data_IF_755369315767
#
_entry.id   IF_755369315767
#
_cell.length_a   1.000
_cell.length_b   1.000
_cell.length_c   1.000
_cell.angle_alpha   90.00
_cell.angle_beta   90.00
_cell.angle_gamma   90.00
#
_symmetry.space_group_name_H-M   'P 1'
#
loop_
_entity.id
_entity.type
_entity.pdbx_description
1 polymer ?
#
# COMPACT_ATOMS: atom_id res chain seq x y z
N UNK A 1 23.03 -6.43 -13.82
CA UNK A 1 21.57 -6.45 -14.33
C UNK A 1 21.29 -7.22 -12.90
N UNK A 2 20.24 -6.17 -12.22
CA UNK A 2 19.43 -6.39 -10.71
C UNK A 2 19.30 -8.19 -10.35
N UNK A 3 19.48 -8.35 -9.36
CA UNK A 3 19.12 -9.95 -9.36
C UNK A 3 17.48 -9.90 -9.24
N UNK A 4 17.24 -11.36 -9.44
CA UNK A 4 15.65 -11.57 -9.68
C UNK A 4 15.23 -11.59 -8.53
N UNK A 5 13.88 -10.67 -7.66
CA UNK A 5 13.17 -10.33 -6.92
C UNK A 5 11.99 -11.11 -6.12
N UNK A 6 11.98 -12.14 -5.34
CA UNK A 6 10.75 -12.63 -4.52
C UNK A 6 10.45 -12.07 -3.38
N UNK A 7 9.29 -12.60 -2.70
CA UNK A 7 8.41 -12.78 -1.64
C UNK A 7 8.33 -13.61 -0.94
N UNK A 8 8.47 -13.76 0.12
CA UNK A 8 8.65 -14.63 1.29
C UNK A 8 8.35 -14.32 2.72
N UNK A 9 7.02 -14.61 3.03
CA UNK A 9 6.53 -13.94 4.42
C UNK A 9 7.44 -14.60 5.50
N UNK A 10 7.19 -15.71 5.61
CA UNK A 10 8.03 -16.59 6.42
C UNK A 10 9.32 -17.13 6.72
N UNK A 11 10.51 -15.99 5.95
CA UNK A 11 11.72 -16.10 6.25
C UNK A 11 12.28 -15.52 7.38
N UNK A 12 12.73 -16.53 8.20
CA UNK A 12 13.49 -15.52 9.35
C UNK A 12 14.70 -14.88 9.71
N UNK A 13 14.86 -13.83 10.00
CA UNK A 13 16.33 -13.39 10.21
C UNK A 13 16.93 -14.50 10.79
N UNK A 14 18.36 -14.79 10.17
CA UNK A 14 19.25 -15.86 10.42
C UNK A 14 19.21 -17.03 9.76
N UNK A 15 18.13 -17.53 9.08
CA UNK A 15 17.70 -18.69 8.11
C UNK A 15 19.16 -18.60 7.42
N UNK A 16 19.25 -19.58 6.97
CA UNK A 16 21.03 -20.29 6.78
C UNK A 16 20.36 -20.74 5.06
N UNK A 17 19.35 -21.27 5.03
CA UNK A 17 18.76 -21.73 4.03
C UNK A 17 16.85 -21.51 4.09
N UNK A 18 16.53 -21.46 3.02
CA UNK A 18 15.67 -21.42 2.31
C UNK A 18 14.69 -21.83 1.44
N UNK A 19 13.84 -23.01 1.52
CA UNK A 19 12.91 -23.61 0.83
C UNK A 19 11.69 -22.50 0.36
N UNK A 20 11.65 -22.57 -0.82
CA UNK A 20 10.78 -21.73 -1.75
C UNK A 20 9.43 -22.86 -2.04
N UNK A 21 8.39 -21.86 -2.26
CA UNK A 21 7.28 -22.63 -2.11
C UNK A 21 7.19 -22.87 -3.98
N UNK A 22 6.18 -23.83 -4.04
CA UNK A 22 5.71 -24.55 -5.81
C UNK A 22 5.94 -23.46 -6.76
N UNK A 23 5.40 -22.25 -6.29
CA UNK A 23 4.89 -21.00 -7.46
C UNK A 23 6.23 -20.44 -7.72
N UNK A 24 6.65 -19.81 -6.68
CA UNK A 24 8.14 -19.23 -6.67
C UNK A 24 9.20 -20.21 -7.48
N UNK A 25 9.28 -21.31 -6.81
CA UNK A 25 10.37 -22.67 -7.48
C UNK A 25 10.07 -23.00 -9.07
N UNK A 26 8.52 -23.20 -9.14
CA UNK A 26 8.86 -23.29 -10.89
C UNK A 26 9.09 -21.86 -11.61
N UNK A 27 8.91 -20.49 -10.63
CA UNK A 27 8.99 -19.00 -11.63
C UNK A 27 10.58 -19.30 -11.84
N UNK A 28 11.59 -19.44 -11.13
CA UNK A 28 12.67 -19.53 -10.81
C UNK A 28 13.29 -20.45 -11.64
N UNK A 29 13.02 -22.09 -11.73
CA UNK A 29 13.59 -23.17 -12.40
C UNK A 29 13.47 -23.08 -13.96
N UNK A 30 12.03 -22.50 -14.19
CA UNK A 30 10.97 -22.57 -15.47
C UNK A 30 11.23 -21.57 -16.49
N UNK A 31 10.73 -20.35 -15.53
CA UNK A 31 10.92 -19.33 -16.25
C UNK A 31 11.94 -18.46 -16.06
N UNK A 32 12.64 -18.32 -15.75
CA UNK A 32 13.85 -17.77 -15.56
C UNK A 32 14.98 -18.74 -16.04
N UNK A 33 14.62 -19.96 -15.65
CA UNK A 33 16.11 -20.33 -15.94
C UNK A 33 17.39 -20.78 -15.28
N UNK A 34 16.68 -20.09 -13.59
CA UNK A 34 18.11 -20.23 -13.31
C UNK A 34 18.60 -21.49 -12.82
N UNK A 35 19.85 -21.54 -12.48
CA UNK A 35 20.96 -22.68 -12.21
C UNK A 35 21.22 -22.56 -10.76
N UNK A 36 22.10 -24.18 -10.51
CA UNK A 36 22.80 -24.12 -8.99
C UNK A 36 23.94 -22.80 -9.42
N UNK A 37 24.00 -22.72 -7.83
CA UNK A 37 25.26 -21.38 -7.72
C UNK A 37 24.73 -19.68 -8.62
N UNK A 38 23.56 -19.99 -8.97
CA UNK A 38 23.19 -18.12 -9.29
C UNK A 38 22.61 -17.71 -7.91
N UNK A 39 22.43 -16.28 -7.97
CA UNK A 39 21.70 -15.79 -7.20
C UNK A 39 20.54 -15.11 -7.46
N UNK A 40 19.50 -14.64 -6.44
CA UNK A 40 18.53 -14.54 -6.24
C UNK A 40 18.38 -13.40 -4.70
N UNK A 41 17.16 -12.48 -5.21
CA UNK A 41 16.51 -11.69 -3.56
C UNK A 41 15.56 -12.10 -3.37
N UNK A 42 15.31 -12.38 -2.24
CA UNK A 42 14.13 -12.55 -0.77
C UNK A 42 13.84 -11.43 -0.22
N UNK A 43 12.50 -11.06 -0.50
CA UNK A 43 12.22 -10.07 1.19
C UNK A 43 10.92 -10.54 1.72
N UNK A 44 11.01 -10.45 3.16
CA UNK A 44 9.56 -10.74 3.69
C UNK A 44 8.99 -9.51 3.76
N UNK A 45 8.69 -8.18 3.40
CA UNK A 45 7.82 -7.46 3.36
C UNK A 45 7.67 -6.57 4.43
N UNK A 46 8.57 -6.70 5.45
CA UNK A 46 9.18 -5.81 6.71
C UNK A 46 9.89 -5.28 6.90
N UNK A 47 10.99 -5.37 5.84
CA UNK A 47 12.17 -4.38 5.70
C UNK A 47 13.46 -5.32 5.76
N UNK A 48 13.17 -6.04 5.67
CA UNK A 48 14.63 -7.94 5.54
C UNK A 48 14.52 -8.06 3.85
N UNK A 49 16.08 -7.57 3.49
CA UNK A 49 16.50 -8.52 2.19
C UNK A 49 17.40 -9.31 2.02
N UNK A 50 17.21 -10.51 1.91
CA UNK A 50 17.99 -12.08 2.07
C UNK A 50 18.86 -11.80 0.30
N UNK A 51 20.12 -11.69 0.41
CA UNK A 51 20.48 -12.62 -0.81
C UNK A 51 20.77 -13.32 -1.00
N UNK A 52 20.33 -14.41 -1.72
CA UNK A 52 20.47 -15.72 -1.84
C UNK A 52 21.19 -16.68 -2.56
N UNK A 53 21.59 -17.96 -2.44
CA UNK A 53 22.31 -18.29 -3.45
C UNK A 53 21.57 -19.75 -4.11
N UNK A 54 20.99 -19.96 -5.01
CA UNK A 54 20.25 -21.69 -5.38
C UNK A 54 21.52 -22.57 -5.07
N UNK A 55 20.83 -23.64 -4.34
CA UNK A 55 21.76 -24.98 -3.96
C UNK A 55 21.27 -26.08 -4.76
N UNK A 56 19.50 -26.07 -4.72
CA UNK A 56 19.02 -26.95 -5.70
C UNK A 56 17.93 -26.04 -6.40
N UNK A 57 18.14 -26.62 -7.80
CA UNK A 57 17.19 -25.70 -8.79
C UNK A 57 16.00 -26.77 -8.72
N UNK A 58 15.69 -27.57 -7.95
CA UNK A 58 14.28 -28.90 -8.09
C UNK A 58 12.78 -27.31 -8.30
N UNK A 59 12.31 -27.91 -9.66
CA UNK A 59 11.17 -27.04 -10.06
C UNK A 59 9.64 -26.81 -9.08
N UNK A 60 9.91 -27.82 -7.81
CA UNK A 60 8.65 -27.71 -6.83
C UNK A 60 9.33 -27.10 -5.74
N UNK A 61 10.50 -27.21 -4.90
CA UNK A 61 11.25 -26.93 -3.95
C UNK A 61 12.64 -26.67 -4.14
N UNK A 62 12.85 -25.49 -4.89
CA UNK A 62 13.96 -24.78 -5.16
C UNK A 62 14.57 -24.59 -4.01
N UNK A 63 15.59 -24.70 -3.35
CA UNK A 63 16.62 -24.33 -2.09
C UNK A 63 17.21 -23.42 -2.34
N UNK A 64 17.88 -22.28 -1.41
CA UNK A 64 18.49 -21.56 -1.49
C UNK A 64 19.34 -21.33 -0.29
N UNK A 65 20.66 -20.65 -0.12
CA UNK A 65 21.13 -20.75 0.98
C UNK A 65 21.41 -19.01 1.03
N UNK A 66 21.24 -18.69 2.02
CA UNK A 66 21.59 -17.19 2.42
C UNK A 66 22.81 -16.89 2.30
N UNK A 67 23.30 -15.77 1.92
CA UNK A 67 24.60 -15.52 2.09
C UNK A 67 24.46 -14.08 2.51
N UNK A 68 23.41 -13.52 2.38
CA UNK A 68 23.67 -12.02 3.14
C UNK A 68 22.41 -11.51 3.68
N UNK A 69 22.29 -10.84 4.58
CA UNK A 69 20.91 -10.23 4.96
C UNK A 69 20.91 -8.86 5.29
N UNK A 70 20.23 -7.90 4.72
CA UNK A 70 20.45 -6.39 4.96
C UNK A 70 18.94 -6.32 5.38
N UNK A 71 18.96 -5.17 6.54
CA UNK A 71 17.81 -4.75 7.13
C UNK A 71 17.33 -2.92 7.15
N UNK A 72 16.41 -3.00 6.40
CA UNK A 72 16.46 -1.61 6.23
C UNK A 72 14.86 -0.58 7.24
N UNK A 73 15.34 -0.01 7.31
CA UNK A 73 14.43 0.71 8.94
C UNK A 73 13.18 1.12 7.83
N UNK A 74 12.40 1.29 8.81
CA UNK A 74 11.03 1.77 8.20
C UNK A 74 11.10 3.40 8.12
N UNK A 75 10.11 3.92 7.27
CA UNK A 75 9.86 5.25 7.00
C UNK A 75 9.61 5.80 8.84
N UNK A 76 10.20 7.11 9.08
CA UNK A 76 9.95 7.48 10.18
C UNK A 76 8.15 7.89 10.45
N UNK A 77 7.65 8.46 9.29
CA UNK A 77 6.34 8.55 9.21
C UNK A 77 5.50 7.72 8.54
N UNK A 78 3.90 7.29 8.76
CA UNK A 78 3.48 6.67 8.20
C UNK A 78 2.25 7.16 7.25
N UNK A 79 1.56 6.70 5.83
CA UNK A 79 0.75 7.14 5.54
C UNK A 79 -0.35 6.06 4.75
N UNK A 80 -1.31 6.49 5.32
CA UNK A 80 -2.87 5.65 5.65
C UNK A 80 -3.87 6.19 4.61
N UNK A 81 -4.06 5.55 3.69
CA UNK A 81 -4.92 6.21 2.22
C UNK A 81 -6.25 5.24 2.84
N UNK A 82 -7.38 6.10 3.78
CA UNK A 82 -8.84 5.21 3.66
C UNK A 82 -9.61 6.15 2.28
N UNK A 83 -9.68 4.87 1.52
CA UNK A 83 -10.19 5.03 -0.05
C UNK A 83 -11.64 4.15 -0.20
N UNK A 84 -12.36 4.70 -0.91
CA UNK A 84 -13.77 3.87 -0.78
C UNK A 84 -13.52 3.12 -1.77
N UNK A 85 -14.30 1.74 -1.65
CA UNK A 85 -14.30 1.05 -3.18
C UNK A 85 -14.87 1.57 -3.78
N UNK A 86 -14.60 1.20 -5.14
CA UNK A 86 -15.16 1.42 -6.36
C UNK A 86 -15.71 0.73 -7.30
N UNK A 87 -17.02 1.59 -8.04
CA UNK A 87 -18.09 0.56 -8.85
C UNK A 87 -16.82 -0.67 -9.88
N UNK A 88 -16.26 0.07 -10.53
CA UNK A 88 -15.34 -0.68 -11.12
C UNK A 88 -13.64 -1.04 -10.65
N UNK A 89 -13.94 -2.71 -9.80
CA UNK A 89 -12.84 -2.90 -9.41
C UNK A 89 -11.11 -2.67 -9.83
N UNK A 90 -11.08 -3.16 -11.26
CA UNK A 90 -9.95 -2.71 -12.05
C UNK A 90 -9.35 -1.20 -11.62
N UNK A 91 -9.94 -0.71 -11.56
CA UNK A 91 -9.69 0.72 -11.01
C UNK A 91 -8.72 0.94 -9.99
N UNK A 92 -9.65 0.52 -8.87
CA UNK A 92 -9.26 -0.29 -7.30
C UNK A 92 -7.77 -0.38 -7.07
N UNK A 93 -7.57 -2.10 -7.70
CA UNK A 93 -6.81 -2.49 -8.40
C UNK A 93 -5.48 -1.80 -8.91
N UNK A 94 -5.59 -1.17 -9.84
CA UNK A 94 -4.52 0.02 -10.10
C UNK A 94 -4.10 0.68 -9.12
N UNK A 95 -5.41 1.50 -8.28
CA UNK A 95 -4.74 2.65 -7.58
C UNK A 95 -4.20 1.45 -6.33
N UNK A 96 -4.41 0.60 -5.90
CA UNK A 96 -3.67 -0.26 -5.21
C UNK A 96 -1.90 -0.32 -5.45
N UNK A 97 -2.17 -1.11 -6.97
CA UNK A 97 -0.50 -0.80 -7.30
C UNK A 97 0.55 0.47 -7.61
N UNK A 98 -0.29 1.76 -7.73
CA UNK A 98 0.31 2.54 -7.48
C UNK A 98 0.37 3.18 -6.24
N UNK A 99 -0.30 3.35 -5.83
CA UNK A 99 -0.16 3.68 -4.45
C UNK A 99 1.09 3.01 -2.99
N UNK A 100 1.45 1.44 -3.74
CA UNK A 100 2.58 0.68 -3.46
C UNK A 100 3.98 1.29 -3.85
N UNK A 101 3.80 1.51 -5.09
CA UNK A 101 5.45 2.16 -6.21
C UNK A 101 5.41 3.01 -5.41
N UNK A 102 4.41 4.09 -5.08
CA UNK A 102 4.52 5.62 -4.72
C UNK A 102 5.25 5.33 -2.85
N UNK A 103 5.02 4.64 -2.11
CA UNK A 103 5.64 4.28 -0.76
C UNK A 103 4.69 4.51 0.32
N UNK A 104 3.18 4.50 -0.17
CA UNK A 104 2.01 4.08 0.77
C UNK A 104 2.26 3.10 1.67
N UNK A 105 2.49 3.43 3.09
CA UNK A 105 2.54 2.16 4.26
C UNK A 105 0.98 1.61 4.88
N UNK A 106 0.05 1.95 4.38
CA UNK A 106 -1.06 1.79 4.97
C UNK A 106 -2.34 1.83 3.73
N UNK A 107 -3.08 0.74 3.58
CA UNK A 107 -4.31 1.24 3.10
C UNK A 107 -5.81 0.32 3.43
N UNK A 108 -6.39 1.41 3.52
CA UNK A 108 -7.84 1.22 4.48
C UNK A 108 -9.00 1.29 3.16
N UNK A 109 -9.79 -0.12 2.59
CA UNK A 109 -10.60 0.09 1.48
C UNK A 109 -12.05 0.91 2.48
N UNK A 110 -12.72 1.84 2.18
CA UNK A 110 -13.52 2.67 2.89
C UNK A 110 -15.34 2.00 2.25
N UNK A 111 -16.22 2.09 3.18
CA UNK A 111 -17.70 2.13 2.50
C UNK A 111 -18.38 3.17 2.95
N UNK A 112 -18.53 4.11 2.18
CA UNK A 112 -19.63 4.81 2.64
C UNK A 112 -20.72 5.14 2.19
N UNK A 113 -21.94 5.61 2.64
CA UNK A 113 -23.33 5.73 2.07
C UNK A 113 -23.32 5.71 0.42
N UNK A 114 -22.67 6.22 -0.09
CA UNK A 114 -22.45 6.38 -1.77
C UNK A 114 -21.61 5.36 -2.24
N UNK A 115 -21.32 4.56 -1.64
CA UNK A 115 -20.48 3.15 -2.03
C UNK A 115 -21.42 2.34 -2.73
N UNK A 116 -21.33 2.41 -4.19
CA UNK A 116 -22.18 1.40 -4.84
C UNK A 116 -21.70 0.00 -5.14
N UNK A 117 -20.66 -0.26 -4.87
CA UNK A 117 -19.88 -1.87 -4.56
C UNK A 117 -19.26 -2.03 -3.64
N UNK A 118 -19.53 -2.91 -2.59
CA UNK A 118 -18.69 -3.05 -1.63
C UNK A 118 -18.32 -4.65 -1.26
N UNK A 119 -18.26 -5.58 -2.65
CA UNK A 119 -17.41 -6.91 -2.86
C UNK A 119 -15.85 -6.35 -2.59
N UNK A 120 -15.46 -6.90 -2.11
CA UNK A 120 -14.20 -7.07 -1.63
C UNK A 120 -13.25 -8.67 -1.59
N UNK A 121 -12.17 -8.37 -2.38
CA UNK A 121 -11.50 -9.90 -2.99
C UNK A 121 -10.07 -9.54 -1.66
N UNK A 122 -10.21 -9.89 -0.40
CA UNK A 122 -9.01 -9.24 0.06
C UNK A 122 -7.38 -10.28 -0.85
N UNK A 123 -7.46 -11.42 -0.56
CA UNK A 123 -6.42 -11.91 -1.31
C UNK A 123 -6.06 -11.40 -2.45
N UNK A 124 -7.02 -11.73 -3.29
CA UNK A 124 -6.39 -10.76 -4.46
C UNK A 124 -5.53 -9.62 -4.70
N UNK A 125 -6.70 -8.58 -3.90
CA UNK A 125 -6.03 -7.23 -3.18
C UNK A 125 -4.33 -7.37 -2.87
N UNK A 126 -4.52 -8.62 -2.18
CA UNK A 126 -2.80 -7.92 -1.51
C UNK A 126 -1.80 -8.48 -2.24
N UNK A 127 -1.96 -10.04 -3.37
CA UNK A 127 -1.37 -10.30 -4.50
C UNK A 127 -0.70 -8.91 -5.09
N UNK A 128 -1.67 -7.93 -5.00
CA UNK A 128 -1.39 -6.79 -6.42
C UNK A 128 -0.48 -6.33 -5.55
N UNK A 129 -0.44 -6.18 -4.26
CA UNK A 129 0.78 -5.00 -3.48
C UNK A 129 1.82 -6.01 -3.31
N UNK A 130 1.80 -7.32 -2.97
CA UNK A 130 3.15 -8.19 -2.99
C UNK A 130 3.64 -7.62 -4.35
N UNK A 131 2.86 -7.75 -5.90
CA UNK A 131 3.82 -7.40 -7.19
C UNK A 131 4.07 -6.47 -7.40
N UNK A 132 3.16 -5.35 -6.63
CA UNK A 132 3.65 -3.91 -6.26
C UNK A 132 5.07 -3.61 -6.50
N UNK A 133 5.13 -4.30 -4.87
CA UNK A 133 6.52 -4.13 -3.81
C UNK A 133 7.69 -4.58 -5.01
N UNK A 134 7.18 -5.95 -5.27
CA UNK A 134 8.22 -6.25 -5.82
C UNK A 134 8.99 -5.73 -7.30
N UNK A 135 7.94 -5.56 -8.06
CA UNK A 135 8.17 -4.61 -9.40
C UNK A 135 9.17 -3.37 -9.04
N UNK A 136 8.77 -2.65 -8.12
CA UNK A 136 9.25 -1.32 -6.99
C UNK A 136 10.46 -1.51 -6.70
N UNK A 137 10.60 -2.82 -6.58
CA UNK A 137 11.76 -3.59 -5.64
C UNK A 137 12.04 -2.61 -4.29
N UNK A 138 10.81 -2.77 -3.53
CA UNK A 138 10.80 -2.16 -2.26
C UNK A 138 10.97 -3.59 -1.03
N UNK A 139 10.91 -3.23 -0.15
CA UNK A 139 11.24 -4.19 1.04
C UNK A 139 9.48 -4.17 1.98
N UNK A 140 9.25 -3.48 2.13
CA UNK A 140 7.70 -2.76 3.20
C UNK A 140 6.56 -3.35 1.81
N UNK A 141 5.87 -4.12 2.55
CA UNK A 141 4.67 -4.29 2.15
C UNK A 141 3.48 -3.30 2.72
N UNK A 142 3.05 -2.45 1.72
CA UNK A 142 1.94 -2.08 2.79
C UNK A 142 0.56 -2.81 3.79
N UNK A 143 0.55 -2.05 4.74
CA UNK A 143 -0.59 -2.79 5.07
C UNK A 143 -2.06 -2.59 4.64
N UNK A 144 -2.88 -3.33 4.35
CA UNK A 144 -4.02 -3.86 3.49
C UNK A 144 -4.88 -4.54 4.57
N UNK A 145 -5.84 -3.49 4.60
CA UNK A 145 -7.07 -3.09 5.72
C UNK A 145 -8.35 -4.15 5.21
N UNK A 146 -9.47 -5.02 5.70
CA UNK A 146 -10.51 -5.27 5.68
C UNK A 146 -11.35 -3.73 5.63
N UNK A 147 -12.38 -4.19 4.75
CA UNK A 147 -13.34 -2.51 4.33
C UNK A 147 -13.52 -2.43 5.70
N UNK A 148 -13.61 -1.22 5.72
CA UNK A 148 -14.00 -0.49 7.34
C UNK A 148 -15.58 0.55 6.74
N UNK A 149 -16.39 0.67 7.44
CA UNK A 149 -17.69 1.80 7.30
C UNK A 149 -16.65 2.95 7.77
N UNK A 150 -17.08 3.96 6.99
CA UNK A 150 -16.79 5.30 7.19
C UNK A 150 -16.85 5.27 8.80
N UNK A 151 -18.24 5.54 8.88
CA UNK A 151 -18.88 6.16 10.29
C UNK A 151 -17.51 5.52 11.36
N UNK A 152 -17.20 4.04 11.46
CA UNK A 152 -16.77 3.69 11.98
C UNK A 152 -14.87 4.05 12.03
N UNK A 153 -14.40 3.92 11.05
CA UNK A 153 -12.99 4.58 10.91
C UNK A 153 -13.07 6.43 11.25
N UNK A 154 -13.88 7.16 11.09
CA UNK A 154 -14.09 8.41 11.35
C UNK A 154 -14.04 8.99 12.90
N UNK A 155 -14.76 7.98 13.24
CA UNK A 155 -14.68 8.26 14.90
C UNK A 155 -13.26 7.54 15.77
N UNK A 156 -12.68 6.90 15.21
CA UNK A 156 -11.32 6.35 15.64
C UNK A 156 -10.71 6.87 16.00
N UNK A 157 -9.52 6.55 16.96
CA UNK A 157 -8.57 7.43 17.98
C UNK A 157 -7.65 7.15 17.37
N UNK A 158 -6.84 7.94 16.37
CA UNK A 158 -5.65 8.35 15.42
C UNK A 158 -4.76 9.29 16.19
N UNK A 159 -3.57 8.91 17.71
CA UNK A 159 -3.14 9.01 18.15
C UNK A 159 -2.00 9.79 17.27
N UNK A 160 -1.43 11.25 17.49
CA UNK A 160 -0.04 11.58 16.49
C UNK A 160 -0.30 11.30 14.99
N UNK A 161 -1.72 11.66 14.62
CA UNK A 161 -1.96 11.44 12.85
C UNK A 161 -2.59 12.83 12.28
N UNK A 162 -1.81 13.54 11.44
CA UNK A 162 -2.92 14.51 10.93
C UNK A 162 -4.21 13.77 9.94
N UNK A 163 -4.95 14.40 10.28
CA UNK A 163 -5.92 13.78 9.80
C UNK A 163 -6.47 14.72 8.62
N UNK A 164 -7.44 14.15 7.49
CA UNK A 164 -7.55 15.15 6.33
C UNK A 164 -8.45 14.48 5.41
N UNK A 165 -9.50 14.86 4.82
CA UNK A 165 -10.53 14.50 4.39
C UNK A 165 -11.07 15.42 2.95
N UNK A 166 -10.56 14.65 1.63
CA UNK A 166 -10.75 15.24 0.26
C UNK A 166 -12.32 14.93 0.07
N UNK A 167 -13.18 16.24 -0.21
CA UNK A 167 -14.57 16.11 -0.82
C UNK A 167 -14.72 17.55 -1.40
N UNK A 168 -15.82 17.63 -2.46
CA UNK A 168 -16.03 18.38 -3.33
C UNK A 168 -16.80 19.31 -3.41
N UNK A 169 -17.70 19.44 -2.10
CA UNK A 169 -18.27 20.50 -1.20
C UNK A 169 -17.62 21.62 -0.79
N UNK A 170 -18.14 22.75 -1.23
CA UNK A 170 -17.76 23.91 -0.52
C UNK A 170 -16.35 24.25 -1.14
N UNK A 171 -15.85 24.76 -2.12
CA UNK A 171 -14.31 25.53 -2.52
C UNK A 171 -13.80 26.17 -1.19
N UNK A 172 -14.57 27.04 -0.85
CA UNK A 172 -14.16 28.34 0.18
C UNK A 172 -13.32 28.08 1.44
N UNK A 173 -13.81 27.24 1.64
CA UNK A 173 -13.25 27.10 3.56
C UNK A 173 -11.98 25.87 3.27
N UNK A 174 -11.53 25.49 2.15
CA UNK A 174 -10.83 24.17 1.93
C UNK A 174 -8.97 24.75 1.51
N UNK A 175 -8.31 24.07 2.27
CA UNK A 175 -6.94 24.73 1.77
C UNK A 175 -6.11 23.58 0.70
N UNK A 176 -4.78 23.90 0.09
CA UNK A 176 -4.12 22.95 -0.14
C UNK A 176 -3.76 22.05 0.77
N UNK A 177 -3.49 20.56 0.35
CA UNK A 177 -3.52 19.59 0.98
C UNK A 177 -1.62 19.83 2.00
N UNK A 178 -0.87 20.59 0.20
CA UNK A 178 0.27 20.75 0.41
C UNK A 178 0.95 21.88 1.61
N UNK A 179 -0.28 22.75 1.77
CA UNK A 179 -0.45 23.71 2.62
C UNK A 179 -0.39 23.02 4.53
N UNK A 180 -0.88 22.24 4.29
CA UNK A 180 -0.94 21.50 5.76
C UNK A 180 0.09 19.96 6.36
N UNK A 181 0.94 19.60 5.04
CA UNK A 181 2.18 19.44 5.16
C UNK A 181 3.64 19.42 5.70
N UNK A 182 3.45 20.95 5.57
CA UNK A 182 4.49 21.87 5.82
C UNK A 182 5.34 21.59 7.54
N UNK A 183 5.95 21.17 7.60
CA UNK A 183 7.26 21.33 9.44
C UNK A 183 6.06 19.94 10.10
N UNK A 184 5.27 18.81 9.53
CA UNK A 184 4.77 17.86 10.39
C UNK A 184 5.70 16.35 10.18
N UNK A 185 6.20 16.41 11.31
CA UNK A 185 6.71 15.09 11.18
C UNK A 185 5.98 13.92 11.79
N UNK A 186 4.39 13.87 11.66
CA UNK A 186 3.32 13.02 12.13
C UNK A 186 2.90 12.19 10.84
N UNK A 187 2.52 11.10 11.34
CA UNK A 187 1.47 9.93 10.49
C UNK A 187 0.48 11.13 10.13
N UNK A 188 0.09 10.46 8.87
CA UNK A 188 -0.99 11.16 8.22
C UNK A 188 -2.18 9.85 7.54
N UNK A 189 -3.77 10.62 7.65
CA UNK A 189 -4.68 9.43 7.47
C UNK A 189 -5.23 10.91 6.58
N UNK A 190 -5.45 10.04 4.92
CA UNK A 190 -7.23 10.65 4.30
C UNK A 190 -8.10 10.52 3.85
N UNK A 191 -8.73 10.76 3.46
CA UNK A 191 -10.13 10.00 3.86
C UNK A 191 -10.23 10.46 2.16
N UNK A 192 -10.92 9.37 1.14
CA UNK A 192 -11.01 9.67 -0.28
C UNK A 192 -12.66 9.21 -0.71
N UNK A 193 -13.04 10.09 -1.17
CA UNK A 193 -14.55 9.36 -1.35
C UNK A 193 -15.01 8.82 -2.41
N UNK A 194 -16.36 7.83 -2.61
CA UNK A 194 -16.85 7.20 -3.87
C UNK A 194 -16.60 8.14 -4.85
N UNK A 195 -17.08 7.55 -6.24
CA UNK A 195 -17.25 8.81 -7.51
C UNK A 195 -18.56 9.56 -7.22
N UNK A 196 -19.49 9.59 -6.05
CA UNK A 196 -20.48 10.26 -6.08
C UNK A 196 -20.51 11.16 -4.72
N UNK A 197 -19.06 11.16 -4.19
CA UNK A 197 -18.35 12.06 -3.15
C UNK A 197 -18.73 11.50 -1.87
N UNK A 198 -18.96 12.49 -0.45
CA UNK A 198 -18.87 11.97 0.59
C UNK A 198 -20.70 12.97 0.67
N UNK A 199 -21.54 12.16 1.93
CA UNK A 199 -23.05 12.74 2.01
C UNK A 199 -21.85 14.07 2.86
N UNK A 200 -23.09 15.18 3.22
CA UNK A 200 -22.72 16.32 4.19
C UNK A 200 -22.41 15.90 5.55
N UNK A 201 -23.88 14.83 5.80
CA UNK A 201 -23.33 14.07 7.42
C UNK A 201 -21.84 13.48 7.16
N UNK A 202 -21.47 12.40 6.40
CA UNK A 202 -19.98 11.87 6.62
C UNK A 202 -19.14 12.96 6.37
N UNK A 203 -19.18 14.25 5.89
CA UNK A 203 -18.17 15.31 5.91
C UNK A 203 -18.12 16.14 7.47
N UNK A 204 -19.27 16.23 8.22
CA UNK A 204 -19.65 17.03 9.19
C UNK A 204 -19.03 16.11 10.72
N UNK A 205 -19.72 14.40 10.35
CA UNK A 205 -19.32 13.94 11.17
C UNK A 205 -17.33 13.46 11.07
N UNK A 206 -16.78 13.88 10.00
CA UNK A 206 -15.31 13.90 9.99
C UNK A 206 -14.50 15.05 10.84
N UNK A 207 -15.25 16.32 10.33
CA UNK A 207 -15.15 17.72 10.69
C UNK A 207 -15.15 17.51 12.42
N UNK A 208 -16.09 16.76 12.83
CA UNK A 208 -16.04 16.70 14.47
C UNK A 208 -15.54 16.01 15.00
N UNK A 209 -14.49 14.97 14.34
CA UNK A 209 -13.44 14.02 14.91
C UNK A 209 -12.74 14.00 13.88
N UNK A 210 -12.44 15.97 14.13
CA UNK A 210 -10.70 16.71 13.78
C UNK A 210 -10.26 16.32 12.33
N UNK A 211 -11.07 15.76 11.13
CA UNK A 211 -10.69 15.84 10.09
C UNK A 211 -10.29 17.38 9.45
N UNK A 212 -9.20 17.46 8.87
CA UNK A 212 -9.40 18.85 8.09
C UNK A 212 -9.51 18.67 6.70
N UNK A 213 -10.66 19.42 6.02
CA UNK A 213 -10.86 19.61 4.46
C UNK A 213 -10.08 20.13 4.00
N UNK A 214 -9.33 19.03 2.91
CA UNK A 214 -8.70 19.92 1.86
C UNK A 214 -8.92 19.57 0.21
N UNK A 215 -8.36 20.54 -0.08
CA UNK A 215 -8.64 20.25 -1.81
C UNK A 215 -7.06 19.53 -2.16
N UNK A 216 -7.45 18.57 -3.10
CA UNK A 216 -5.87 18.18 -3.90
C UNK A 216 -5.64 18.55 -5.43
N UNK A 217 -6.50 20.00 -5.44
CA UNK A 217 -6.49 20.41 -7.30
C UNK A 217 -7.43 21.54 -7.22
N UNK A 218 -7.30 22.17 -8.43
CA UNK A 218 -8.58 23.05 -8.90
C UNK A 218 -9.47 22.41 -9.67
N UNK A 219 -9.05 21.21 -10.14
CA UNK A 219 -9.99 19.94 -10.98
C UNK A 219 -10.67 19.07 -10.56
N UNK A 220 -12.19 18.52 -10.64
CA UNK A 220 -12.84 17.49 -9.57
C UNK A 220 -11.65 16.18 -10.16
N UNK A 221 -11.27 15.45 -9.38
CA UNK A 221 -10.46 14.18 -9.79
C UNK A 221 -11.55 13.12 -9.59
N UNK A 222 -11.29 11.82 -10.48
CA UNK A 222 -11.72 11.10 -9.69
C UNK A 222 -11.45 9.63 -8.50
N UNK A 223 -11.88 9.04 -7.98
CA UNK A 223 -11.50 8.74 -6.43
C UNK A 223 -10.29 8.11 -6.94
N UNK A 224 -9.87 7.09 -8.03
CA UNK A 224 -8.55 6.55 -7.99
C UNK A 224 -7.31 7.71 -8.01
N UNK A 225 -7.73 8.37 -8.57
CA UNK A 225 -6.82 9.66 -9.01
C UNK A 225 -6.82 11.07 -8.24
N UNK A 226 -7.72 10.83 -7.22
CA UNK A 226 -7.63 11.97 -6.03
C UNK A 226 -6.73 10.84 -4.50
N UNK A 227 -6.96 9.41 -4.81
CA UNK A 227 -6.20 8.71 -4.49
C UNK A 227 -4.66 9.12 -4.52
N UNK A 228 -4.49 8.34 -5.55
CA UNK A 228 -3.00 8.91 -6.21
C UNK A 228 -2.68 10.23 -5.54
N UNK A 229 -3.31 11.30 -6.40
CA UNK A 229 -2.31 12.75 -5.90
C UNK A 229 -2.00 12.84 -4.14
N UNK A 230 -3.11 12.47 -3.94
CA UNK A 230 -2.93 12.58 -2.36
C UNK A 230 -2.19 11.99 -1.57
N UNK A 231 -1.66 10.22 -2.17
CA UNK A 231 -0.73 9.48 -2.06
C UNK A 231 0.99 10.13 -2.43
N UNK A 232 0.79 11.04 -3.39
CA UNK A 232 1.94 11.52 -4.06
C UNK A 232 2.55 12.80 -3.06
N UNK A 233 1.40 13.62 -2.86
CA UNK A 233 1.78 14.36 -1.52
C UNK A 233 2.03 13.98 -0.22
N UNK A 234 1.21 13.09 0.17
CA UNK A 234 2.11 12.53 1.62
C UNK A 234 2.85 12.29 1.72
N UNK A 235 3.48 11.16 0.89
CA UNK A 235 4.61 10.46 0.76
C UNK A 235 5.95 11.38 0.40
N UNK A 236 5.40 12.07 -0.19
CA UNK A 236 7.18 13.49 -1.06
C UNK A 236 7.26 14.21 -0.47
N UNK A 237 6.52 15.26 0.24
CA UNK A 237 6.29 16.43 0.90
C UNK A 237 6.21 16.26 2.73
#
# INVERSE_FOLDING_TARGET
MALPFFYKEDISIGATAVMLDEDTSKHVVQVLRMQNGEQLQLTDGKGNLFTCQITDNNRKRCTVAVEQTQNYQPQTTNVTIAISLLKNSSRFEWFLEKATEIGVTEIIPLICERTEKTAFKFERMNSILISAMLQSQQTFLPVLQEPQKFNQLAIQSFTNYGKYIAHCEDENNKQPLTNKLINQSVNKLILIGPEGDFTTTEIELALQNNFTAVSLGKTRLRTETAGMVAATLLCHI
#
